data_IF_343021563528
#
_entry.id   IF_343021563528
#
_cell.length_a   1.000
_cell.length_b   1.000
_cell.length_c   1.000
_cell.angle_alpha   90.00
_cell.angle_beta   90.00
_cell.angle_gamma   90.00
#
_symmetry.space_group_name_H-M   'P 1'
#
loop_
_entity.id
_entity.type
_entity.pdbx_description
1 polymer ?
#
# COMPACT_ATOMS: atom_id res chain seq x y z
N UNK A 1 -15.86 -15.79 28.42
CA UNK A 1 -14.25 -15.72 28.28
C UNK A 1 -14.32 -16.38 27.10
N UNK A 2 -13.30 -15.60 26.12
CA UNK A 2 -12.78 -16.18 24.76
C UNK A 2 -11.89 -17.35 25.38
N UNK A 3 -11.02 -17.14 26.63
CA UNK A 3 -9.77 -18.32 27.01
C UNK A 3 -9.37 -18.09 27.68
N UNK A 4 -9.18 -19.51 28.70
CA UNK A 4 -9.41 -19.18 30.37
C UNK A 4 -7.95 -20.35 30.38
N UNK A 5 -7.09 -19.80 30.82
CA UNK A 5 -5.50 -20.08 30.69
C UNK A 5 -5.34 -21.34 31.67
N UNK A 6 -5.21 -22.17 31.29
CA UNK A 6 -4.55 -23.96 32.07
C UNK A 6 -3.69 -23.61 32.69
N UNK A 7 -3.42 -24.49 33.61
CA UNK A 7 -2.02 -24.10 34.93
C UNK A 7 -1.08 -23.43 33.94
N UNK A 8 -0.43 -22.88 33.92
CA UNK A 8 1.17 -22.81 32.87
C UNK A 8 1.64 -21.13 34.01
N UNK A 9 3.05 -21.26 34.25
CA UNK A 9 3.94 -19.93 34.27
C UNK A 9 4.40 -19.79 33.15
N UNK A 10 4.13 -17.97 33.57
CA UNK A 10 5.06 -17.45 32.90
C UNK A 10 6.27 -17.07 33.70
N UNK A 11 7.67 -16.92 33.26
CA UNK A 11 8.89 -16.68 33.94
C UNK A 11 8.75 -15.64 34.13
N UNK A 12 9.94 -15.61 35.21
CA UNK A 12 10.19 -13.67 35.04
C UNK A 12 10.83 -12.80 33.75
N UNK A 13 10.32 -11.87 33.58
CA UNK A 13 11.31 -11.59 32.15
C UNK A 13 10.60 -12.03 30.82
N UNK A 14 9.39 -13.54 31.21
CA UNK A 14 9.26 -13.88 29.88
C UNK A 14 7.74 -13.31 29.35
N UNK A 15 7.08 -14.19 28.80
CA UNK A 15 5.86 -14.36 28.15
C UNK A 15 5.22 -15.02 27.74
N UNK A 16 3.96 -14.54 27.65
CA UNK A 16 3.03 -15.56 26.83
C UNK A 16 2.43 -15.04 25.33
N UNK A 17 2.46 -16.18 24.42
CA UNK A 17 2.18 -15.41 23.24
C UNK A 17 0.76 -16.38 22.82
N UNK A 18 -0.22 -16.07 22.45
CA UNK A 18 -1.52 -16.45 21.90
C UNK A 18 -1.98 -16.01 20.56
N UNK A 19 -1.96 -17.22 19.66
CA UNK A 19 -2.91 -16.70 18.44
C UNK A 19 -3.88 -17.15 18.16
N UNK A 20 -4.98 -16.70 17.01
CA UNK A 20 -6.32 -17.39 16.75
C UNK A 20 -6.33 -19.42 16.43
N UNK A 21 -4.86 -19.56 15.57
CA UNK A 21 -4.98 -20.89 15.41
C UNK A 21 -4.31 -21.77 16.59
N UNK A 22 -3.96 -21.01 17.36
CA UNK A 22 -3.96 -21.86 19.07
C UNK A 22 -2.30 -23.19 18.68
N UNK A 23 -1.93 -23.11 17.84
CA UNK A 23 -0.92 -23.93 17.50
C UNK A 23 0.74 -23.92 17.88
N UNK A 24 0.80 -22.70 18.01
CA UNK A 24 1.85 -21.56 18.33
C UNK A 24 1.76 -21.00 19.75
N UNK A 25 0.41 -20.84 20.14
CA UNK A 25 0.40 -20.50 21.77
C UNK A 25 1.20 -20.91 22.69
N UNK A 26 1.96 -20.13 23.77
CA UNK A 26 2.59 -21.09 24.35
C UNK A 26 3.29 -19.41 25.42
N UNK A 27 4.55 -20.59 26.56
CA UNK A 27 5.23 -19.78 26.81
C UNK A 27 6.67 -19.65 26.88
N UNK A 28 7.39 -18.05 26.64
CA UNK A 28 8.18 -18.30 26.50
C UNK A 28 9.19 -17.87 27.60
N UNK A 29 10.55 -17.46 27.48
CA UNK A 29 11.78 -16.88 28.45
C UNK A 29 11.67 -15.75 27.71
N UNK A 30 12.71 -15.05 28.66
CA UNK A 30 12.71 -13.43 28.50
C UNK A 30 14.12 -13.24 27.07
N UNK A 31 14.15 -14.79 26.07
CA UNK A 31 14.88 -14.44 25.29
C UNK A 31 14.18 -14.87 24.07
N UNK A 32 13.08 -15.17 24.23
CA UNK A 32 11.89 -15.64 23.19
C UNK A 32 12.00 -17.17 22.95
N UNK A 33 12.84 -18.09 24.19
CA UNK A 33 12.51 -19.40 23.76
C UNK A 33 11.14 -19.82 23.93
N UNK A 34 11.22 -20.73 22.92
CA UNK A 34 9.27 -21.13 23.46
C UNK A 34 9.42 -22.49 24.49
N UNK A 35 9.21 -22.17 25.79
CA UNK A 35 9.02 -23.22 27.19
C UNK A 35 8.06 -24.19 26.97
N UNK A 36 6.46 -23.84 26.72
CA UNK A 36 5.41 -24.90 26.92
C UNK A 36 4.47 -24.65 26.22
N UNK A 37 4.17 -25.23 25.13
CA UNK A 37 2.44 -24.99 24.35
C UNK A 37 1.27 -25.16 25.37
N UNK A 38 0.85 -24.12 25.04
CA UNK A 38 -0.74 -23.49 25.58
C UNK A 38 -1.60 -24.37 24.37
N UNK A 39 -2.60 -25.14 24.60
CA UNK A 39 -3.31 -25.14 23.53
C UNK A 39 -4.59 -24.10 24.05
N UNK A 40 -4.69 -23.29 22.60
CA UNK A 40 -5.52 -22.29 23.24
C UNK A 40 -6.22 -21.32 22.43
N UNK A 41 -7.18 -20.70 21.65
CA UNK A 41 -7.03 -19.22 21.03
C UNK A 41 -7.98 -18.73 21.19
N UNK A 42 -8.22 -17.23 21.20
CA UNK A 42 -9.11 -16.41 20.67
C UNK A 42 -10.18 -16.72 19.39
N UNK A 43 -10.85 -16.69 20.51
CA UNK A 43 -12.42 -17.41 19.66
C UNK A 43 -13.14 -17.02 18.64
N UNK A 44 -12.69 -15.64 18.55
CA UNK A 44 -13.40 -14.93 17.49
C UNK A 44 -11.96 -14.15 17.05
N UNK A 45 -11.21 -13.48 17.44
CA UNK A 45 -9.94 -12.98 16.66
C UNK A 45 -9.85 -11.54 17.13
N UNK A 46 -9.21 -10.16 17.10
CA UNK A 46 -8.91 -9.28 17.43
C UNK A 46 -9.13 -8.64 16.10
N UNK A 47 -10.33 -7.41 16.53
CA UNK A 47 -10.49 -6.40 15.24
C UNK A 47 -10.13 -5.70 14.44
N UNK A 48 -9.67 -5.52 13.05
CA UNK A 48 -8.51 -4.76 12.34
C UNK A 48 -9.31 -3.10 12.93
N UNK A 49 -10.35 -2.60 13.32
CA UNK A 49 -11.26 -1.74 13.54
C UNK A 49 -10.89 -1.23 15.16
N UNK A 50 -9.98 -1.79 15.50
CA UNK A 50 -9.65 -1.90 16.99
C UNK A 50 -10.27 -2.89 18.07
N UNK A 51 -9.96 -2.79 19.33
CA UNK A 51 -10.69 -3.79 20.41
C UNK A 51 -10.15 -3.71 21.40
N UNK A 52 -10.89 -3.84 22.59
CA UNK A 52 -10.63 -4.08 24.08
C UNK A 52 -9.90 -5.81 24.40
N UNK A 53 -9.13 -5.46 25.16
CA UNK A 53 -8.46 -7.00 25.53
C UNK A 53 -8.68 -6.72 26.87
N UNK A 54 -8.78 -7.73 27.57
CA UNK A 54 -9.08 -7.91 29.32
C UNK A 54 -8.80 -9.44 29.39
N UNK A 55 -7.51 -9.12 30.42
CA UNK A 55 -7.22 -10.16 31.37
C UNK A 55 -7.25 -10.18 33.10
N UNK A 56 -7.80 -10.96 33.49
CA UNK A 56 -8.64 -11.08 35.11
C UNK A 56 -8.02 -12.38 35.48
N UNK A 57 -8.43 -12.49 36.79
CA UNK A 57 -7.98 -13.62 37.87
C UNK A 57 -8.93 -13.90 38.52
N UNK A 58 -10.17 -13.18 38.24
CA UNK A 58 -11.41 -12.96 38.82
C UNK A 58 -11.43 -12.01 39.91
N UNK A 59 -10.05 -11.43 40.56
CA UNK A 59 -10.51 -10.11 41.49
C UNK A 59 -10.12 -8.88 40.87
N UNK A 60 -8.90 -8.76 40.31
CA UNK A 60 -8.16 -7.79 39.34
C UNK A 60 -8.37 -7.92 37.75
N UNK A 61 -8.69 -7.07 37.36
CA UNK A 61 -9.00 -7.47 35.91
C UNK A 61 -7.55 -6.00 35.38
N UNK A 62 -6.54 -6.38 34.31
CA UNK A 62 -6.48 -5.21 33.17
C UNK A 62 -6.86 -4.91 32.35
N UNK A 63 -6.92 -3.91 31.24
CA UNK A 63 -7.80 -3.82 30.13
C UNK A 63 -6.46 -3.01 29.92
N UNK A 64 -6.31 -3.18 28.16
CA UNK A 64 -5.52 -2.44 27.21
C UNK A 64 -6.61 -2.26 25.95
N UNK A 65 -6.89 -0.84 25.48
CA UNK A 65 -7.35 -0.67 24.06
C UNK A 65 -6.97 -0.56 22.75
N UNK A 66 -6.75 -1.61 21.90
CA UNK A 66 -6.25 -1.50 20.69
C UNK A 66 -6.94 -0.31 19.65
N UNK A 67 -5.70 0.46 19.33
CA UNK A 67 -6.21 1.24 17.95
C UNK A 67 -6.54 0.47 16.78
N UNK A 68 -7.22 1.22 15.65
CA UNK A 68 -7.45 0.73 14.40
C UNK A 68 -5.59 0.01 13.87
N UNK A 69 -6.08 -1.34 13.26
CA UNK A 69 -4.77 -1.93 12.63
C UNK A 69 -4.24 -0.87 11.36
N UNK A 70 -3.03 -0.35 11.46
CA UNK A 70 -2.52 0.34 10.32
C UNK A 70 -1.22 -0.68 9.76
N UNK A 71 -1.10 -0.37 8.04
CA UNK A 71 -0.55 -0.72 7.40
C UNK A 71 -0.50 -2.42 7.53
N UNK A 72 -1.71 -3.25 7.61
CA UNK A 72 -2.10 -4.13 7.58
C UNK A 72 -1.28 -5.32 8.60
N UNK A 73 -0.47 -6.35 8.28
CA UNK A 73 0.10 -6.82 8.98
C UNK A 73 1.97 -6.25 9.60
N UNK A 74 1.91 -5.16 9.48
CA UNK A 74 3.63 -4.36 9.49
C UNK A 74 3.66 -3.79 10.82
N UNK A 75 2.64 -3.73 11.21
CA UNK A 75 2.94 -2.96 12.93
C UNK A 75 1.65 -3.31 13.35
N UNK A 76 2.16 -4.12 14.80
CA UNK A 76 1.71 -4.04 16.37
C UNK A 76 0.99 -2.99 17.07
N UNK A 77 0.40 -3.23 17.88
CA UNK A 77 0.75 -2.02 19.03
C UNK A 77 0.90 -3.12 20.35
N UNK A 78 2.05 -2.09 20.97
CA UNK A 78 3.19 -2.58 22.54
C UNK A 78 2.05 -1.40 23.51
N UNK A 79 2.48 -2.17 24.55
CA UNK A 79 1.68 -1.54 25.92
C UNK A 79 2.81 -1.41 26.92
N UNK A 80 2.84 0.09 27.60
CA UNK A 80 3.69 0.00 28.64
C UNK A 80 3.05 -0.84 29.93
N UNK A 81 3.78 -0.58 30.65
CA UNK A 81 3.09 -1.12 32.44
C UNK A 81 2.05 -0.05 33.23
N UNK A 82 1.69 1.15 32.03
CA UNK A 82 0.67 1.85 32.47
C UNK A 82 -0.27 1.72 31.51
N UNK A 83 -0.17 0.52 30.58
CA UNK A 83 -1.93 0.31 29.93
C UNK A 83 -1.42 1.56 28.32
N UNK A 84 -0.38 2.19 28.61
CA UNK A 84 0.02 3.60 27.20
C UNK A 84 0.57 2.46 25.83
N UNK A 85 -0.28 2.74 24.88
CA UNK A 85 0.35 2.12 23.58
C UNK A 85 0.89 2.77 22.59
N UNK A 86 1.38 2.18 21.98
CA UNK A 86 1.98 2.93 20.83
C UNK A 86 1.84 1.70 19.66
N UNK A 87 2.73 2.30 18.24
CA UNK A 87 2.74 1.16 17.35
C UNK A 87 4.37 0.61 17.07
N UNK A 88 4.91 -0.31 17.10
CA UNK A 88 6.18 -1.16 16.63
C UNK A 88 5.58 -2.35 16.06
N UNK A 89 6.90 -3.08 15.48
CA UNK A 89 6.85 -4.00 14.71
C UNK A 89 6.45 -5.32 15.57
N UNK A 90 6.28 -6.29 14.59
CA UNK A 90 5.63 -7.22 15.78
C UNK A 90 6.54 -8.31 15.94
N UNK A 91 6.74 -8.44 17.36
CA UNK A 91 7.63 -9.41 18.42
C UNK A 91 7.18 -10.36 19.40
N UNK A 92 6.33 -11.75 18.53
CA UNK A 92 5.41 -12.62 19.44
C UNK A 92 6.51 -13.40 20.23
N UNK A 93 6.27 -13.29 21.32
CA UNK A 93 7.27 -14.26 22.17
C UNK A 93 8.16 -13.62 22.77
N UNK A 94 9.13 -12.15 22.28
CA UNK A 94 9.77 -11.21 22.59
C UNK A 94 9.79 -10.25 23.09
N UNK A 95 10.59 -9.73 23.86
CA UNK A 95 10.66 -8.34 24.08
C UNK A 95 10.32 -7.28 22.82
N UNK A 96 9.34 -6.00 23.08
CA UNK A 96 8.54 -5.62 22.39
C UNK A 96 9.55 -4.51 21.64
N UNK A 97 9.75 -4.16 20.52
CA UNK A 97 10.53 -2.93 19.80
C UNK A 97 10.51 -1.64 20.24
N UNK A 98 11.06 -0.37 20.13
CA UNK A 98 10.59 0.96 20.21
C UNK A 98 9.64 1.41 19.79
N UNK A 99 8.78 2.30 20.20
CA UNK A 99 7.90 2.54 19.65
C UNK A 99 7.82 3.53 18.07
N UNK A 100 7.30 3.30 17.46
CA UNK A 100 7.37 4.16 15.93
C UNK A 100 5.83 4.91 15.47
N UNK A 101 5.91 5.83 14.70
CA UNK A 101 4.76 6.44 14.28
C UNK A 101 5.01 5.74 12.71
N UNK A 102 3.95 5.42 12.30
CA UNK A 102 3.19 4.89 10.94
C UNK A 102 3.17 5.89 10.40
N UNK A 103 4.02 5.67 8.85
CA UNK A 103 3.75 7.00 7.80
C UNK A 103 3.33 6.20 6.64
N UNK A 104 2.59 5.89 5.94
CA UNK A 104 2.18 5.56 4.57
C UNK A 104 2.99 6.03 4.03
N UNK A 105 2.76 5.40 2.27
CA UNK A 105 3.10 5.83 1.02
C UNK A 105 4.48 4.95 0.13
N UNK A 106 4.27 5.11 -0.77
CA UNK A 106 4.89 4.26 -1.95
C UNK A 106 6.56 4.31 -1.52
N UNK A 107 7.27 2.60 -0.84
CA UNK A 107 8.15 1.94 -0.49
C UNK A 107 8.61 1.61 -1.73
N UNK A 108 8.42 1.75 -2.66
CA UNK A 108 9.61 1.07 -3.81
C UNK A 108 10.28 2.38 -4.00
N UNK A 109 11.78 2.15 -4.39
CA UNK A 109 12.62 3.38 -4.47
C UNK A 109 12.67 3.19 -6.07
N UNK A 110 11.87 2.66 -6.85
CA UNK A 110 12.05 2.53 -8.11
C UNK A 110 10.72 3.43 -9.26
N UNK A 111 9.52 3.77 -8.02
CA UNK A 111 8.67 4.08 -8.20
C UNK A 111 8.58 5.92 -8.48
N UNK A 112 8.32 6.57 -9.05
CA UNK A 112 8.33 7.89 -9.37
C UNK A 112 7.99 9.04 -8.12
N UNK A 113 6.63 8.26 -7.30
CA UNK A 113 6.26 8.81 -5.87
C UNK A 113 6.95 8.22 -4.82
N UNK A 114 7.94 7.40 -4.58
CA UNK A 114 8.88 7.09 -3.83
C UNK A 114 9.04 7.73 -2.81
N UNK A 115 8.44 7.76 -1.62
CA UNK A 115 8.25 8.16 0.15
C UNK A 115 9.82 7.70 0.83
N UNK A 116 10.96 8.32 1.19
CA UNK A 116 11.99 7.36 1.97
C UNK A 116 11.73 7.71 3.07
N UNK A 117 10.90 8.30 3.61
CA UNK A 117 10.09 8.56 5.17
C UNK A 117 8.79 7.17 5.50
N UNK A 118 8.40 6.64 4.29
CA UNK A 118 7.45 5.26 4.45
C UNK A 118 8.08 4.55 5.31
N UNK A 119 7.21 4.15 6.22
CA UNK A 119 7.84 2.61 7.25
C UNK A 119 6.93 1.76 6.45
N UNK A 120 5.55 1.81 5.69
CA UNK A 120 4.81 0.66 5.29
C UNK A 120 4.12 0.98 3.88
N UNK A 121 3.88 0.30 2.76
CA UNK A 121 3.32 0.84 1.52
C UNK A 121 1.73 0.90 1.69
N UNK A 122 1.19 2.31 1.23
CA UNK A 122 -0.25 2.49 1.34
C UNK A 122 -0.98 1.93 0.34
N UNK A 123 -0.42 1.31 -0.98
CA UNK A 123 -0.55 1.14 -2.11
C UNK A 123 -0.58 2.46 -3.23
N UNK A 124 -0.28 3.38 -2.85
CA UNK A 124 -0.11 4.55 -3.59
C UNK A 124 1.45 4.60 -4.66
N UNK A 125 1.94 3.61 -4.34
CA UNK A 125 2.66 3.30 -5.83
C UNK A 125 2.49 3.61 -7.06
N UNK A 126 3.01 4.43 -8.07
CA UNK A 126 3.16 4.80 -8.95
C UNK A 126 4.32 3.76 -9.91
N UNK A 127 3.46 3.02 -10.57
CA UNK A 127 3.81 1.75 -11.40
C UNK A 127 4.52 2.53 -12.89
N UNK A 128 5.09 2.58 -13.30
CA UNK A 128 6.13 2.76 -14.53
C UNK A 128 5.22 2.11 -15.72
N UNK A 129 5.05 2.81 -16.74
CA UNK A 129 4.20 1.87 -17.80
C UNK A 129 5.10 0.39 -18.48
N UNK A 130 4.66 -0.68 -19.08
CA UNK A 130 5.26 -1.42 -19.79
C UNK A 130 4.66 -1.21 -20.78
N UNK A 131 5.15 -1.56 -21.99
CA UNK A 131 4.47 -1.81 -23.51
C UNK A 131 3.02 -2.86 -23.76
N UNK A 132 2.96 -3.81 -22.03
CA UNK A 132 1.94 -4.53 -21.95
C UNK A 132 0.44 -4.31 -21.22
N UNK A 133 1.04 -3.04 -20.68
CA UNK A 133 -0.05 -1.94 -19.65
C UNK A 133 -0.69 -0.75 -20.64
N UNK A 134 -0.13 -0.62 -22.04
CA UNK A 134 -0.69 0.55 -22.48
C UNK A 134 -1.07 0.14 -23.80
N UNK A 135 -1.80 0.50 -24.81
CA UNK A 135 -2.07 0.50 -26.28
C UNK A 135 -2.69 1.89 -26.89
N UNK A 136 -2.05 1.86 -27.99
CA UNK A 136 -2.61 3.28 -28.89
C UNK A 136 -4.27 2.41 -29.58
N UNK A 137 -5.17 3.58 -28.96
CA UNK A 137 -6.52 2.74 -28.58
C UNK A 137 -7.10 3.98 -30.09
N UNK A 138 -6.61 4.79 -30.64
CA UNK A 138 -7.37 5.74 -31.27
C UNK A 138 -6.31 6.36 -32.23
N UNK A 139 -6.29 6.68 -33.47
CA UNK A 139 -5.42 7.53 -34.00
C UNK A 139 -6.48 8.00 -35.59
N UNK A 140 -6.34 9.21 -35.67
CA UNK A 140 -7.28 10.17 -36.95
C UNK A 140 -6.25 11.01 -37.34
N UNK A 141 -6.16 10.69 -38.84
CA UNK A 141 -5.59 11.48 -39.72
C UNK A 141 -5.96 12.35 -41.14
N UNK A 142 -6.67 12.93 -40.53
CA UNK A 142 -6.97 14.42 -41.41
C UNK A 142 -8.47 14.61 -41.54
N UNK A 143 -8.57 15.96 -41.38
CA UNK A 143 -9.84 16.63 -41.58
C UNK A 143 -10.54 16.82 -40.05
N UNK A 144 -11.95 16.83 -40.01
CA UNK A 144 -12.53 17.73 -38.59
C UNK A 144 -13.11 16.08 -38.13
N UNK A 145 -12.92 16.12 -37.21
CA UNK A 145 -11.82 16.53 -36.21
C UNK A 145 -10.06 16.30 -36.88
N UNK A 146 -9.40 17.06 -35.88
CA UNK A 146 -7.80 16.93 -36.62
C UNK A 146 -7.05 16.31 -36.27
N UNK A 147 -5.66 16.11 -36.79
CA UNK A 147 -5.14 14.69 -36.38
C UNK A 147 -4.77 14.26 -34.89
N UNK A 148 -5.26 13.00 -34.38
CA UNK A 148 -4.86 12.94 -33.11
C UNK A 148 -4.60 11.37 -32.82
N UNK A 149 -4.39 11.40 -31.50
CA UNK A 149 -3.43 10.17 -31.20
C UNK A 149 -4.34 9.66 -29.80
N UNK A 150 -4.66 8.35 -29.19
CA UNK A 150 -5.33 8.39 -28.07
C UNK A 150 -4.59 7.33 -27.60
N UNK A 151 -3.79 7.19 -26.53
CA UNK A 151 -3.45 6.07 -25.67
C UNK A 151 -3.97 5.60 -24.15
N UNK A 152 -4.42 4.39 -24.22
CA UNK A 152 -5.11 3.78 -23.28
C UNK A 152 -4.45 3.17 -22.46
N UNK A 153 -4.25 3.20 -20.86
CA UNK A 153 -3.70 1.94 -20.12
C UNK A 153 -4.86 1.31 -20.13
N UNK A 154 -4.20 -0.08 -19.60
CA UNK A 154 -5.20 -1.13 -20.37
C UNK A 154 -5.04 -2.00 -19.14
N UNK A 155 -4.19 -1.53 -17.95
CA UNK A 155 -3.90 -2.21 -17.00
C UNK A 155 -5.17 -1.54 -15.96
N UNK A 156 -4.66 -2.71 -14.22
CA UNK A 156 -5.40 -2.12 -13.21
C UNK A 156 -4.75 -1.15 -12.69
N UNK A 157 -3.88 -0.74 -12.87
CA UNK A 157 -3.02 0.54 -11.98
C UNK A 157 -2.57 1.57 -12.79
N UNK A 158 -2.40 2.44 -11.73
CA UNK A 158 -1.91 4.02 -12.70
C UNK A 158 -0.81 3.79 -13.17
N UNK A 159 -0.19 4.31 -14.16
CA UNK A 159 1.09 4.60 -15.23
C UNK A 159 1.55 5.75 -15.51
N UNK A 160 2.61 5.90 -15.04
CA UNK A 160 3.74 6.88 -14.95
C UNK A 160 4.35 6.92 -17.03
N UNK A 161 4.04 7.75 -17.61
CA UNK A 161 4.46 7.78 -18.65
C UNK A 161 6.30 8.54 -19.11
N UNK A 162 6.69 9.01 -17.93
CA UNK A 162 7.90 9.80 -18.14
C UNK A 162 8.94 9.34 -19.12
N UNK A 163 9.38 9.81 -20.25
CA UNK A 163 10.23 9.64 -20.88
C UNK A 163 9.99 8.91 -22.11
N UNK A 164 8.66 8.35 -22.24
CA UNK A 164 8.03 7.28 -23.78
C UNK A 164 8.24 8.55 -24.58
N UNK A 165 8.24 8.02 -25.91
CA UNK A 165 8.12 8.49 -27.12
C UNK A 165 7.11 8.95 -27.69
N UNK A 166 6.85 9.34 -28.45
CA UNK A 166 5.44 9.50 -29.86
C UNK A 166 5.72 9.71 -30.82
N UNK A 167 6.13 9.12 -32.18
CA UNK A 167 6.54 9.68 -33.35
C UNK A 167 5.79 8.79 -34.48
N UNK A 168 5.22 9.75 -35.39
CA UNK A 168 4.91 8.90 -36.63
C UNK A 168 5.59 8.04 -37.58
N UNK A 169 6.87 8.19 -37.01
CA UNK A 169 8.21 7.49 -37.60
C UNK A 169 9.41 6.61 -36.73
N UNK A 170 10.25 5.77 -37.04
CA UNK A 170 10.76 5.52 -36.40
C UNK A 170 12.24 6.38 -35.71
N UNK A 171 11.99 7.45 -35.67
CA UNK A 171 13.30 8.47 -34.90
C UNK A 171 12.74 8.77 -34.08
N UNK A 172 11.46 9.02 -33.26
CA UNK A 172 10.92 9.22 -32.24
C UNK A 172 11.38 10.43 -31.54
N UNK A 173 11.50 11.62 -32.15
CA UNK A 173 11.76 13.35 -32.18
C UNK A 173 10.61 14.09 -31.80
N UNK A 174 9.17 13.31 -32.38
CA UNK A 174 7.87 14.14 -32.13
C UNK A 174 7.71 14.62 -30.87
N UNK A 175 7.57 14.35 -30.12
CA UNK A 175 6.95 13.86 -28.41
C UNK A 175 7.52 12.68 -27.89
N UNK A 176 8.39 13.51 -26.42
CA UNK A 176 8.12 12.72 -25.26
C UNK A 176 7.49 13.10 -24.30
N UNK A 177 6.86 12.08 -23.66
CA UNK A 177 5.95 12.48 -22.61
C UNK A 177 6.67 12.96 -21.50
N UNK A 178 6.55 14.19 -20.88
CA UNK A 178 6.68 14.55 -19.44
C UNK A 178 6.33 13.83 -18.65
N UNK A 179 6.85 13.91 -17.41
CA UNK A 179 6.18 13.70 -15.93
C UNK A 179 4.20 13.07 -16.30
N UNK A 180 3.36 12.16 -16.53
CA UNK A 180 2.30 12.30 -16.70
C UNK A 180 1.61 11.06 -16.04
N UNK A 181 1.02 11.05 -15.58
CA UNK A 181 -0.18 9.54 -14.98
C UNK A 181 -1.39 9.39 -16.08
N UNK A 182 -1.26 8.50 -16.57
CA UNK A 182 -2.90 7.84 -16.78
C UNK A 182 -2.73 6.81 -15.83
N UNK A 183 -4.11 7.30 -15.38
CA UNK A 183 -4.95 6.33 -14.71
C UNK A 183 -5.30 5.12 -15.12
N UNK A 184 -5.58 4.37 -13.94
CA UNK A 184 -6.18 2.28 -14.41
C UNK A 184 -7.52 2.83 -15.51
N UNK A 185 -7.33 2.06 -16.30
CA UNK A 185 -8.56 2.04 -17.60
C UNK A 185 -8.65 3.86 -18.52
N UNK A 186 -7.70 4.74 -17.74
CA UNK A 186 -8.04 6.09 -18.42
C UNK A 186 -7.15 6.26 -19.51
N UNK A 187 -6.91 7.40 -20.19
CA UNK A 187 -6.10 7.60 -21.09
C UNK A 187 -5.43 8.97 -21.79
N UNK A 188 -4.47 8.99 -22.22
CA UNK A 188 -3.75 10.41 -23.03
C UNK A 188 -4.86 10.25 -24.19
N UNK A 189 -4.65 11.80 -24.80
CA UNK A 189 -5.46 12.24 -25.92
C UNK A 189 -4.01 13.46 -26.16
N UNK A 190 -3.81 13.63 -27.74
CA UNK A 190 -3.15 14.28 -27.72
C UNK A 190 -3.50 14.85 -29.50
N UNK A 191 -3.35 16.41 -29.81
CA UNK A 191 -3.92 16.84 -31.10
C UNK A 191 -2.76 18.01 -31.45
N UNK A 192 -2.73 18.49 -32.83
CA UNK A 192 -1.64 18.95 -33.38
C UNK A 192 -1.83 19.93 -32.52
N UNK A 193 -2.68 20.79 -31.88
CA UNK A 193 -2.58 22.34 -31.31
C UNK A 193 -2.40 22.18 -29.42
N UNK A 194 -2.23 20.88 -29.39
CA UNK A 194 -1.52 20.87 -28.02
C UNK A 194 -2.68 21.61 -26.48
N UNK A 195 -3.52 22.70 -27.30
CA UNK A 195 -4.62 22.79 -25.88
C UNK A 195 -5.22 22.04 -25.23
N UNK A 196 -5.41 20.72 -26.04
CA UNK A 196 -6.73 19.68 -25.54
C UNK A 196 -5.90 18.73 -24.95
N UNK A 197 -4.94 18.42 -25.24
CA UNK A 197 -4.01 17.29 -24.88
C UNK A 197 -3.53 17.10 -23.51
N UNK A 198 -3.94 15.86 -22.93
CA UNK A 198 -4.12 16.09 -21.52
C UNK A 198 -4.39 14.21 -21.25
N UNK A 199 -4.47 13.99 -20.11
CA UNK A 199 -4.45 12.61 -19.41
C UNK A 199 -6.09 12.84 -18.86
N UNK A 200 -7.09 12.10 -18.98
CA UNK A 200 -8.31 11.72 -18.87
C UNK A 200 -8.40 10.35 -18.18
N UNK A 201 -9.27 10.39 -17.29
CA UNK A 201 -9.92 8.94 -16.82
C UNK A 201 -11.16 8.22 -17.27
N UNK A 202 -11.40 7.32 -16.82
CA UNK A 202 -11.80 6.24 -17.71
C UNK A 202 -13.40 6.51 -18.00
N UNK A 203 -14.11 7.92 -17.61
CA UNK A 203 -14.83 7.72 -17.67
C UNK A 203 -14.95 9.25 -19.15
N UNK A 204 -13.87 9.88 -19.26
CA UNK A 204 -13.44 10.73 -20.45
C UNK A 204 -13.86 12.34 -19.58
N UNK A 205 -12.99 12.56 -18.04
CA UNK A 205 -12.90 13.40 -17.32
C UNK A 205 -11.59 14.29 -17.69
N UNK A 206 -10.86 15.17 -18.21
CA UNK A 206 -9.23 15.45 -18.49
C UNK A 206 -8.77 15.66 -16.75
N UNK A 207 -8.06 15.10 -16.74
CA UNK A 207 -7.28 15.34 -15.24
C UNK A 207 -5.91 15.98 -14.87
N UNK A 208 -5.53 16.11 -16.01
CA UNK A 208 -4.25 17.25 -16.79
C UNK A 208 -4.05 17.80 -17.64
N UNK A 209 -3.99 18.50 -18.43
CA UNK A 209 -3.11 19.05 -19.43
C UNK A 209 -2.05 19.23 -19.67
N UNK A 210 -1.37 17.98 -20.90
CA UNK A 210 0.30 17.87 -20.99
C UNK A 210 0.39 18.75 -22.38
N UNK A 211 1.15 19.77 -22.14
CA UNK A 211 1.22 20.37 -23.41
C UNK A 211 2.81 19.88 -23.92
N UNK A 212 2.01 19.87 -25.24
CA UNK A 212 3.18 19.05 -26.33
C UNK A 212 2.32 18.51 -27.29
N UNK A 213 2.71 18.70 -28.83
CA UNK A 213 1.89 18.69 -30.14
C UNK A 213 3.24 17.55 -30.94
N UNK A 214 2.12 16.91 -31.59
CA UNK A 214 3.13 16.74 -33.29
C UNK A 214 3.55 17.49 -33.84
N UNK A 215 4.41 18.43 -33.55
CA UNK A 215 4.81 19.44 -34.07
C UNK A 215 4.62 19.75 -35.98
N UNK A 216 3.66 18.61 -36.74
CA UNK A 216 3.91 18.87 -37.86
C UNK A 216 2.75 18.36 -38.51
N UNK A 217 1.74 17.26 -37.36
CA UNK A 217 0.59 16.50 -38.10
C UNK A 217 1.51 14.80 -37.95
N UNK A 218 0.17 14.27 -38.47
CA UNK A 218 0.52 12.63 -38.57
C UNK A 218 0.71 12.72 -40.33
N UNK A 219 2.04 12.53 -41.22
CA UNK A 219 2.17 12.72 -42.47
C UNK A 219 1.60 11.20 -43.02
#
# INVERSE_FOLDING_TARGET
SDFTFPTAVIPAGGFWYGDEDASTSGTYDANGVLLSTITGSFGSGLSSGGDEIWLTDGTDTLMVTLGPSVGGSTFSQSFDVNGVGCYTYPTPGATNNSCLTPVGGCTDPLAPNYNSLANYDDGSCIIGCTSLDIVISEGHTSGDPEDYIEIQNISGSDCEMFGWMLDDSDNFSDFTFPTAVIPAGGFWYGDEDASTSGTYDANGVLLSTITGSFGSGLS
#
